data_IF_839084035526
#
_entry.id   IF_839084035526
#
_cell.length_a   1.000
_cell.length_b   1.000
_cell.length_c   1.000
_cell.angle_alpha   90.00
_cell.angle_beta   90.00
_cell.angle_gamma   90.00
#
_symmetry.space_group_name_H-M   'P 1'
#
loop_
_entity.id
_entity.type
_entity.pdbx_description
1 polymer ?
#
# COMPACT_ATOMS: atom_id res chain seq x y z
N UNK A 1 -23.96 1.20 -18.81
CA UNK A 1 -24.29 0.23 -17.09
C UNK A 1 -23.32 0.90 -16.09
N UNK A 2 -23.45 1.26 -15.15
CA UNK A 2 -24.48 1.65 -14.19
C UNK A 2 -23.78 2.66 -13.25
N UNK A 3 -24.70 3.44 -12.69
CA UNK A 3 -24.17 4.95 -12.19
C UNK A 3 -23.91 4.29 -10.24
N UNK A 4 -23.52 3.51 -10.17
CA UNK A 4 -23.28 2.67 -8.67
C UNK A 4 -21.70 1.97 -8.48
N UNK A 5 -20.95 2.14 -10.04
CA UNK A 5 -19.55 1.13 -10.08
C UNK A 5 -18.04 1.77 -9.25
N UNK A 6 -18.49 2.74 -8.50
CA UNK A 6 -17.44 3.26 -7.59
C UNK A 6 -17.49 3.08 -5.89
N UNK A 7 -18.54 3.06 -5.44
CA UNK A 7 -19.22 2.75 -4.41
C UNK A 7 -18.14 1.63 -3.74
N UNK A 8 -17.83 0.20 -3.95
CA UNK A 8 -16.95 -1.01 -3.29
C UNK A 8 -15.34 0.06 -3.33
N UNK A 9 -14.91 0.39 -4.26
CA UNK A 9 -13.71 1.07 -3.73
C UNK A 9 -13.42 1.68 -2.95
N UNK A 10 -14.81 2.91 -2.71
CA UNK A 10 -15.08 3.53 -1.50
C UNK A 10 -15.15 2.94 -0.09
N UNK A 11 -15.88 1.87 0.22
CA UNK A 11 -15.88 1.48 1.43
C UNK A 11 -14.33 0.44 1.52
N UNK A 12 -13.75 0.23 0.49
CA UNK A 12 -12.37 -0.36 0.34
C UNK A 12 -11.28 0.42 0.77
N UNK A 13 -11.48 1.46 0.58
CA UNK A 13 -10.44 2.78 0.93
C UNK A 13 -10.53 2.73 2.58
N UNK A 14 -11.96 3.26 3.27
CA UNK A 14 -12.58 2.98 3.93
C UNK A 14 -12.10 2.37 5.25
N UNK A 15 -12.39 1.31 5.22
CA UNK A 15 -11.83 0.00 5.62
C UNK A 15 -9.67 -0.01 5.71
N UNK A 16 -9.25 0.18 4.99
CA UNK A 16 -8.06 -0.09 4.66
C UNK A 16 -7.57 1.13 5.48
N UNK A 17 -8.37 2.31 5.55
CA UNK A 17 -8.02 3.36 6.84
C UNK A 17 -8.00 2.89 7.73
N UNK A 18 -8.69 1.81 8.03
CA UNK A 18 -9.07 1.45 9.76
C UNK A 18 -7.60 0.47 9.69
N UNK A 19 -7.74 -0.95 9.20
CA UNK A 19 -6.81 -1.54 9.25
C UNK A 19 -5.69 -1.36 9.05
N UNK A 20 -4.96 -0.62 8.22
CA UNK A 20 -3.32 -0.20 8.01
C UNK A 20 -3.22 -0.16 9.20
N UNK A 21 -3.78 1.11 10.21
CA UNK A 21 -2.68 1.53 11.26
C UNK A 21 -2.78 0.84 12.25
N UNK A 22 -4.01 0.17 12.38
CA UNK A 22 -3.76 -0.78 13.43
C UNK A 22 -3.01 -1.94 13.27
N UNK A 23 -2.58 -2.32 12.57
CA UNK A 23 -1.81 -3.33 12.21
C UNK A 23 -0.28 -2.89 12.24
N UNK A 24 0.06 -2.09 11.74
CA UNK A 24 1.07 -1.07 11.67
C UNK A 24 1.58 -1.22 12.83
N UNK A 25 0.53 -0.25 13.77
CA UNK A 25 1.05 0.12 15.24
C UNK A 25 0.91 -1.01 15.79
N UNK A 26 0.29 -2.22 16.17
CA UNK A 26 0.45 -3.40 16.51
C UNK A 26 2.08 -4.22 16.54
N UNK A 27 2.47 -4.14 14.96
CA UNK A 27 3.65 -4.41 14.56
C UNK A 27 4.76 -3.87 15.41
N UNK A 28 4.81 -2.16 14.95
CA UNK A 28 5.69 -1.03 15.88
C UNK A 28 6.02 -1.71 17.17
N UNK A 29 4.68 -1.53 18.29
CA UNK A 29 4.84 -2.26 19.55
C UNK A 29 5.93 -3.03 19.93
N UNK A 30 5.69 -4.29 18.81
CA UNK A 30 6.05 -5.66 18.95
C UNK A 30 7.63 -5.49 18.98
N UNK A 31 7.88 -4.49 17.98
CA UNK A 31 9.67 -4.74 17.66
C UNK A 31 10.57 -3.50 18.68
N UNK A 32 10.27 -3.46 19.56
CA UNK A 32 11.03 -2.17 19.97
C UNK A 32 12.14 -3.16 21.16
N UNK A 33 12.23 -4.32 21.56
CA UNK A 33 12.90 -4.94 22.83
C UNK A 33 14.10 -6.19 21.45
N UNK A 34 13.64 -6.25 20.38
CA UNK A 34 14.67 -7.31 19.64
C UNK A 34 13.98 -7.81 18.46
N UNK A 35 13.90 -6.25 17.60
CA UNK A 35 13.97 -6.80 16.33
C UNK A 35 13.78 -8.39 15.37
N UNK A 36 15.00 -8.07 15.26
CA UNK A 36 15.44 -9.25 14.65
C UNK A 36 14.82 -11.14 15.40
N UNK A 37 15.18 -11.27 17.05
CA UNK A 37 14.47 -12.19 17.23
C UNK A 37 12.81 -12.54 17.36
N UNK A 38 12.47 -11.26 17.44
CA UNK A 38 10.83 -11.06 17.18
C UNK A 38 10.44 -11.27 15.62
N UNK A 39 11.06 -10.98 14.70
CA UNK A 39 10.54 -11.08 13.68
C UNK A 39 11.22 -12.68 13.15
N UNK A 40 12.00 -13.41 13.77
CA UNK A 40 11.73 -14.62 13.18
C UNK A 40 11.26 -15.55 13.86
N UNK A 41 10.52 -15.24 14.85
CA UNK A 41 9.61 -15.98 15.37
C UNK A 41 8.37 -15.84 15.01
N UNK A 42 8.03 -14.57 14.72
CA UNK A 42 6.90 -14.55 13.80
C UNK A 42 6.61 -15.23 12.25
N UNK A 43 8.35 -14.98 11.51
CA UNK A 43 8.15 -15.32 10.17
C UNK A 43 7.72 -17.75 10.75
N UNK A 44 8.14 -17.79 11.29
CA UNK A 44 8.36 -19.23 11.50
C UNK A 44 6.95 -19.47 12.14
N UNK A 45 5.96 -18.88 12.03
CA UNK A 45 4.38 -18.86 13.02
C UNK A 45 3.46 -18.21 11.78
N UNK A 46 1.84 -18.74 11.67
CA UNK A 46 1.06 -18.13 11.02
C UNK A 46 0.13 -18.20 11.78
N UNK A 47 -0.11 -17.08 11.69
CA UNK A 47 -0.64 -16.14 13.01
C UNK A 47 -2.46 -15.43 11.95
N UNK A 48 -3.34 -14.90 13.29
CA UNK A 48 -3.79 -13.67 12.33
C UNK A 48 -3.42 -12.20 11.69
N UNK A 49 -2.30 -12.34 12.21
CA UNK A 49 -1.66 -10.97 11.63
C UNK A 49 -1.67 -11.08 10.32
N UNK A 50 -1.04 -12.24 9.23
CA UNK A 50 -0.66 -12.87 8.26
C UNK A 50 -2.07 -12.48 7.21
N UNK A 51 -2.97 -12.97 7.88
CA UNK A 51 -4.13 -13.04 7.40
C UNK A 51 -4.70 -11.57 7.23
N UNK A 52 -4.42 -10.61 8.23
CA UNK A 52 -4.37 -9.19 8.27
C UNK A 52 -3.68 -8.47 6.93
N UNK A 53 -2.22 -8.93 7.18
CA UNK A 53 -1.26 -8.16 6.06
C UNK A 53 -1.75 -8.70 4.62
N UNK A 54 -2.06 -9.91 4.36
CA UNK A 54 -2.99 -10.33 3.09
C UNK A 54 -3.59 -9.40 2.89
N UNK A 55 -4.94 -9.44 3.70
CA UNK A 55 -6.24 -8.74 3.58
C UNK A 55 -6.08 -7.05 3.12
N UNK A 56 -4.60 -6.46 3.93
CA UNK A 56 -4.57 -5.28 3.33
C UNK A 56 -3.71 -4.84 2.02
N UNK A 57 -2.79 -5.77 1.52
CA UNK A 57 -2.79 -5.85 0.33
C UNK A 57 -3.74 -6.13 -0.76
N UNK A 58 -4.60 -6.89 -0.52
CA UNK A 58 -5.56 -7.10 -1.52
C UNK A 58 -6.43 -5.54 -1.52
N UNK A 59 -6.75 -5.04 -0.44
CA UNK A 59 -7.70 -3.90 -0.37
C UNK A 59 -7.01 -2.62 -1.49
N UNK A 60 -5.29 -2.85 -1.09
CA UNK A 60 -4.86 -1.54 -1.53
C UNK A 60 -4.37 -1.95 -2.84
N UNK A 61 -4.40 -3.31 -3.06
CA UNK A 61 -4.64 -3.40 -5.00
C UNK A 61 -5.73 -3.05 -5.30
N UNK A 62 -7.00 -3.63 -4.83
CA UNK A 62 -8.16 -3.60 -5.04
C UNK A 62 -8.32 -1.79 -5.80
N UNK A 63 -8.14 -0.64 -4.68
CA UNK A 63 -8.12 0.48 -5.14
C UNK A 63 -7.62 0.92 -6.31
N UNK A 64 -6.11 0.45 -6.33
CA UNK A 64 -5.09 1.11 -6.93
C UNK A 64 -6.09 0.52 -8.49
N UNK A 65 -5.97 -0.64 -8.70
CA UNK A 65 -6.79 -1.00 -9.90
C UNK A 65 -7.93 -0.55 -10.16
N UNK A 66 -8.99 0.02 -9.37
CA UNK A 66 -10.25 1.02 -9.43
C UNK A 66 -10.01 2.30 -10.00
N UNK A 67 -8.56 3.00 -9.29
CA UNK A 67 -8.23 4.53 -9.55
C UNK A 67 -7.73 4.23 -10.82
N UNK A 68 -6.61 3.03 -11.48
CA UNK A 68 -5.85 3.30 -12.52
C UNK A 68 -7.58 3.19 -13.58
N UNK A 69 -8.64 2.29 -13.65
CA UNK A 69 -9.37 2.58 -14.30
C UNK A 69 -10.40 3.14 -14.50
N UNK A 70 -10.41 4.39 -13.50
CA UNK A 70 -11.23 5.72 -13.51
C UNK A 70 -10.34 6.64 -14.38
N UNK A 71 -8.95 6.70 -14.09
CA UNK A 71 -8.13 7.54 -14.49
C UNK A 71 -8.24 7.43 -16.36
N UNK A 72 -8.11 6.12 -16.49
CA UNK A 72 -8.25 5.47 -18.30
C UNK A 72 -9.82 6.09 -18.83
N UNK A 73 -10.29 5.97 -18.04
CA UNK A 73 -12.02 6.10 -18.50
C UNK A 73 -12.25 7.22 -18.16
N UNK A 74 -11.78 8.63 -17.36
CA UNK A 74 -12.47 9.97 -16.88
C UNK A 74 -11.33 10.92 -16.69
N UNK A 75 -9.80 10.49 -17.32
CA UNK A 75 -9.05 11.54 -17.46
C UNK A 75 -8.00 11.23 -18.23
N UNK A 76 -7.95 10.25 -19.48
CA UNK A 76 -7.56 10.10 -20.22
C UNK A 76 -5.99 9.93 -20.02
N UNK A 77 -5.42 9.87 -18.73
CA UNK A 77 -4.16 9.74 -18.37
C UNK A 77 -3.37 8.43 -18.41
N UNK A 78 -3.24 8.02 -19.40
CA UNK A 78 -2.07 6.75 -19.97
C UNK A 78 -1.07 6.78 -18.70
N UNK A 79 -0.25 7.66 -18.85
CA UNK A 79 0.96 7.40 -17.62
C UNK A 79 0.54 7.38 -16.32
N UNK A 80 -0.68 7.45 -15.53
CA UNK A 80 -1.21 7.54 -14.22
C UNK A 80 -1.35 6.04 -13.95
N UNK A 81 -2.37 6.02 -15.11
CA UNK A 81 -3.12 4.61 -15.04
C UNK A 81 -1.09 3.76 -15.11
N UNK A 82 -0.88 4.10 -16.22
CA UNK A 82 0.47 2.81 -15.86
C UNK A 82 0.89 2.31 -14.54
N UNK A 83 1.15 4.05 -14.10
CA UNK A 83 1.93 4.05 -12.58
C UNK A 83 0.83 3.42 -11.25
N UNK A 84 -0.12 3.36 -11.44
CA UNK A 84 -0.84 2.73 -10.65
C UNK A 84 -1.10 1.13 -10.75
N UNK A 85 -1.03 0.89 -11.65
CA UNK A 85 -0.59 -0.60 -12.66
C UNK A 85 0.93 -1.20 -11.56
N UNK A 86 1.76 -0.06 -11.63
CA UNK A 86 3.09 -0.48 -11.22
C UNK A 86 2.76 -0.69 -9.97
N UNK A 87 2.09 0.31 -8.88
CA UNK A 87 1.78 0.42 -7.72
C UNK A 87 1.50 -1.01 -7.11
N UNK A 88 0.32 -1.52 -7.80
CA UNK A 88 -0.63 -2.52 -7.54
C UNK A 88 0.56 -3.66 -7.72
N UNK A 89 1.39 -3.96 -8.43
CA UNK A 89 2.40 -5.04 -8.43
C UNK A 89 3.64 -5.07 -7.17
N UNK A 90 3.67 -3.83 -6.82
CA UNK A 90 4.66 -3.55 -5.45
C UNK A 90 4.18 -4.31 -4.49
N UNK A 91 2.90 -3.55 -4.46
CA UNK A 91 2.09 -4.20 -3.21
C UNK A 91 1.65 -5.79 -3.01
N UNK A 92 1.34 -6.30 -4.47
CA UNK A 92 1.20 -7.71 -4.45
C UNK A 92 2.67 -8.50 -4.01
N UNK A 93 3.79 -8.13 -4.81
CA UNK A 93 4.98 -8.20 -4.14
C UNK A 93 5.51 -8.23 -2.44
N UNK A 94 5.29 -6.96 -2.52
CA UNK A 94 5.48 -6.91 -0.74
C UNK A 94 4.67 -7.62 -0.14
N UNK A 95 3.32 -7.69 -0.24
CA UNK A 95 2.49 -9.11 0.35
C UNK A 95 2.91 -10.38 0.31
N UNK A 96 3.40 -10.46 -0.66
CA UNK A 96 3.93 -11.91 -1.20
C UNK A 96 4.80 -12.68 -0.38
N UNK A 97 5.29 -11.61 0.64
CA UNK A 97 6.66 -12.11 1.50
C UNK A 97 5.64 -13.34 2.37
N UNK A 98 4.62 -13.14 2.56
CA UNK A 98 4.00 -14.18 3.43
C UNK A 98 3.84 -15.53 3.25
N UNK A 99 4.42 -15.57 1.59
CA UNK A 99 5.02 -17.20 1.08
C UNK A 99 6.03 -17.92 1.87
N UNK A 100 7.07 -16.96 2.18
CA UNK A 100 7.71 -17.17 2.66
C UNK A 100 7.87 -17.48 4.25
N UNK A 101 6.64 -16.97 4.99
CA UNK A 101 6.41 -17.48 6.20
C UNK A 101 5.19 -19.03 6.14
N UNK A 102 4.34 -18.95 5.33
CA UNK A 102 3.73 -20.24 4.97
C UNK A 102 5.07 -21.37 4.57
N UNK A 103 6.11 -21.03 3.74
CA UNK A 103 7.35 -22.01 3.64
C UNK A 103 7.67 -22.58 4.68
N UNK A 104 8.15 -21.48 5.29
CA UNK A 104 9.31 -21.90 6.82
C UNK A 104 8.10 -22.53 7.51
N UNK A 105 6.92 -22.39 7.86
CA UNK A 105 6.42 -22.98 8.77
C UNK A 105 5.98 -24.66 8.42
N UNK A 106 6.21 -24.35 6.80
CA UNK A 106 5.74 -26.22 6.46
C UNK A 106 7.52 -26.84 6.49
N UNK A 107 8.10 -26.11 6.11
CA UNK A 107 9.89 -27.10 6.22
C UNK A 107 10.92 -26.42 6.94
N UNK A 108 10.28 -25.56 7.54
CA UNK A 108 11.85 -24.58 8.54
C UNK A 108 12.29 -25.87 9.60
N UNK A 109 11.70 -26.40 10.01
CA UNK A 109 12.16 -27.67 11.15
C UNK A 109 13.23 -28.59 10.40
N UNK A 110 13.13 -28.68 9.37
CA UNK A 110 14.08 -29.62 8.22
C UNK A 110 15.34 -28.33 8.37
N UNK A 111 15.58 -27.13 8.34
CA UNK A 111 16.75 -26.24 7.81
C UNK A 111 17.53 -25.57 8.99
N UNK A 112 18.83 -25.56 9.13
CA UNK A 112 19.77 -25.20 9.94
C UNK A 112 18.98 -23.55 10.18
N UNK A 113 19.35 -23.16 11.36
CA UNK A 113 19.58 -21.82 12.07
C UNK A 113 20.27 -20.90 10.81
N UNK A 114 21.35 -21.11 10.14
CA UNK A 114 21.61 -20.25 9.73
C UNK A 114 21.37 -20.18 8.14
N UNK A 115 20.40 -20.82 7.44
CA UNK A 115 19.55 -21.09 6.71
C UNK A 115 18.63 -19.97 7.00
N UNK A 116 18.04 -20.63 7.65
CA UNK A 116 17.07 -19.47 8.67
C UNK A 116 17.31 -17.69 8.61
N UNK A 117 18.12 -17.74 9.18
CA UNK A 117 18.46 -16.59 9.20
C UNK A 117 19.01 -15.70 7.71
N UNK A 118 19.31 -16.62 6.99
CA UNK A 118 19.78 -15.66 5.40
C UNK A 118 18.72 -15.44 5.00
N UNK A 119 17.73 -16.57 4.91
CA UNK A 119 16.17 -16.42 4.00
C UNK A 119 15.62 -15.36 5.07
N UNK A 120 15.52 -14.79 6.07
CA UNK A 120 15.08 -14.05 7.05
C UNK A 120 15.71 -12.11 6.49
N UNK A 121 16.61 -12.63 6.66
CA UNK A 121 18.00 -11.16 6.19
C UNK A 121 17.13 -10.81 4.42
N UNK A 122 17.34 -11.56 3.67
CA UNK A 122 17.10 -11.82 1.74
C UNK A 122 15.71 -11.16 2.13
N UNK A 123 14.64 -11.54 2.92
CA UNK A 123 13.42 -11.20 2.59
C UNK A 123 13.05 -9.73 3.10
N UNK A 124 13.50 -9.33 4.38
CA UNK A 124 13.89 -7.70 5.03
C UNK A 124 14.19 -6.85 3.95
N UNK A 125 15.16 -7.15 3.39
CA UNK A 125 16.55 -6.67 2.38
C UNK A 125 15.43 -6.31 1.42
N UNK A 126 15.18 -7.49 0.52
CA UNK A 126 13.72 -7.32 -0.53
C UNK A 126 12.73 -6.52 -0.36
N UNK A 127 11.83 -6.96 1.05
CA UNK A 127 10.55 -5.93 1.09
C UNK A 127 11.09 -4.68 1.13
N UNK A 128 12.27 -3.99 2.55
CA UNK A 128 12.91 -2.51 1.62
C UNK A 128 13.06 -1.91 0.65
N UNK A 129 13.88 -3.39 -0.63
CA UNK A 129 13.83 -2.80 -2.04
C UNK A 129 12.38 -2.55 -2.85
N UNK A 130 11.90 -3.39 -2.20
CA UNK A 130 10.11 -3.03 -2.90
C UNK A 130 9.22 -1.60 -2.47
N UNK A 131 9.49 -1.60 -0.91
CA UNK A 131 8.56 -0.57 -0.90
C UNK A 131 9.28 1.19 -0.55
N UNK A 132 11.08 0.84 -1.07
CA UNK A 132 11.63 1.93 -1.33
C UNK A 132 10.77 2.29 -3.36
N UNK A 133 10.99 1.25 -3.88
CA UNK A 133 10.69 1.32 -5.13
C UNK A 133 8.92 2.04 -5.59
N UNK A 134 8.49 1.09 -4.48
CA UNK A 134 6.67 1.78 -4.25
C UNK A 134 6.87 3.63 -4.08
N UNK A 135 7.71 3.85 -2.98
CA UNK A 135 7.82 5.03 -2.80
C UNK A 135 8.32 6.30 -4.32
N UNK A 136 9.05 5.60 -4.99
CA UNK A 136 9.95 6.29 -5.81
C UNK A 136 8.16 6.11 -7.03
N UNK A 137 7.85 5.27 -7.55
CA UNK A 137 6.69 5.03 -8.19
C UNK A 137 5.10 6.04 -7.60
N UNK A 138 4.90 6.03 -6.43
CA UNK A 138 3.97 7.06 -6.07
C UNK A 138 4.21 8.14 -5.97
N UNK A 139 5.91 8.75 -5.62
CA UNK A 139 6.16 10.29 -6.12
C UNK A 139 6.10 10.53 -7.62
N UNK A 140 6.72 10.17 -8.41
CA UNK A 140 6.39 10.26 -9.67
C UNK A 140 4.71 10.00 -10.13
N UNK A 141 4.24 9.42 -9.69
CA UNK A 141 2.67 9.32 -10.03
C UNK A 141 1.60 10.48 -9.00
N UNK A 142 2.76 10.71 -7.82
CA UNK A 142 2.33 12.35 -7.76
C UNK A 142 2.34 13.39 -8.13
N UNK A 143 3.74 13.47 -9.12
CA UNK A 143 4.13 14.70 -9.37
C UNK A 143 2.90 15.00 -10.86
N UNK A 144 2.69 13.93 -11.19
CA UNK A 144 2.01 13.68 -12.35
C UNK A 144 0.25 13.97 -12.45
N UNK A 145 0.08 14.25 -11.33
CA UNK A 145 -0.90 14.53 -10.84
C UNK A 145 -1.28 15.75 -10.80
N UNK A 146 -0.09 16.04 -10.09
CA UNK A 146 0.24 17.86 -9.85
C UNK A 146 0.41 18.93 -11.07
N UNK A 147 1.11 18.03 -11.92
CA UNK A 147 1.60 19.07 -13.19
C UNK A 147 0.07 19.58 -13.91
N UNK A 148 -0.92 19.66 -13.44
CA UNK A 148 -2.30 19.89 -14.05
C UNK A 148 -2.93 19.82 -15.46
N UNK A 149 -1.80 19.02 -16.18
CA UNK A 149 -2.19 18.62 -17.60
C UNK A 149 -3.26 17.49 -17.76
N UNK A 150 -3.41 17.06 -16.50
CA UNK A 150 -4.50 15.48 -16.50
C UNK A 150 -6.03 15.94 -16.44
N UNK A 151 -5.83 17.23 -16.04
CA UNK A 151 -7.55 17.36 -15.78
C UNK A 151 -8.13 17.31 -14.57
N UNK A 152 -6.76 16.38 -13.80
CA UNK A 152 -7.67 15.60 -12.43
C UNK A 152 -8.46 17.16 -11.37
N UNK A 153 -9.33 15.78 -11.21
CA UNK A 153 -10.32 16.68 -10.11
C UNK A 153 -9.25 17.06 -8.53
N UNK A 154 -9.82 18.33 -8.09
CA UNK A 154 -9.30 18.86 -6.77
C UNK A 154 -9.06 18.11 -5.61
N UNK A 155 -9.97 16.89 -5.40
CA UNK A 155 -9.82 15.70 -4.89
C UNK A 155 -8.13 15.05 -5.22
N UNK A 156 -8.34 15.20 -6.67
CA UNK A 156 -7.17 13.70 -6.75
C UNK A 156 -5.65 14.67 -6.54
N UNK A 157 -5.97 16.01 -6.52
CA UNK A 157 -4.63 16.95 -6.57
C UNK A 157 -4.36 17.00 -4.77
N UNK A 158 -5.31 16.87 -3.86
CA UNK A 158 -5.12 16.47 -2.66
C UNK A 158 -4.48 15.42 -2.51
N UNK A 159 -5.43 14.54 -2.76
CA UNK A 159 -4.55 12.81 -2.60
C UNK A 159 -3.19 12.74 -3.04
N UNK A 160 -3.04 13.62 -4.14
CA UNK A 160 -1.57 13.56 -4.48
C UNK A 160 -0.61 14.05 -3.68
N UNK A 161 -1.35 15.39 -3.00
CA UNK A 161 0.04 15.82 -2.65
C UNK A 161 0.35 15.41 -1.07
N UNK A 162 -1.28 14.15 -0.42
CA UNK A 162 -0.68 13.46 0.66
C UNK A 162 0.18 12.26 0.25
N UNK A 163 -0.27 11.89 -1.19
CA UNK A 163 0.72 11.04 -1.47
C UNK A 163 2.28 11.37 -1.37
N UNK A 164 2.19 12.25 -1.79
CA UNK A 164 3.88 12.86 -2.02
C UNK A 164 4.74 13.11 -0.79
N UNK A 165 3.77 13.28 0.20
CA UNK A 165 4.04 13.24 1.95
C UNK A 165 4.33 12.01 2.32
N UNK A 166 3.92 11.14 1.77
CA UNK A 166 4.14 9.85 2.44
C UNK A 166 5.33 9.18 1.55
N UNK A 167 5.49 9.30 0.73
CA UNK A 167 6.32 9.26 -0.38
C UNK A 167 7.94 9.23 0.54
N UNK A 168 8.01 11.06 0.61
CA UNK A 168 9.18 11.48 1.01
C UNK A 168 9.37 11.02 2.19
N UNK A 169 8.57 10.98 2.63
CA UNK A 169 8.55 10.04 4.47
C UNK A 169 9.18 8.34 4.49
N UNK A 170 8.43 7.94 3.41
CA UNK A 170 8.99 6.62 2.99
C UNK A 170 10.51 6.49 2.75
N UNK A 171 10.74 7.54 1.82
CA UNK A 171 12.13 7.32 1.46
C UNK A 171 13.14 7.41 2.66
N UNK A 172 13.26 8.26 4.24
CA UNK A 172 14.11 8.25 4.72
C UNK A 172 14.41 7.14 5.59
N UNK A 173 13.65 5.98 5.90
CA UNK A 173 12.98 4.87 6.31
C UNK A 173 12.74 4.87 7.88
N UNK A 174 14.03 6.21 8.74
CA UNK A 174 13.61 6.44 9.69
C UNK A 174 12.00 6.92 9.62
N UNK A 175 11.34 7.92 8.98
CA UNK A 175 10.36 8.50 9.05
C UNK A 175 9.09 7.68 8.27
N UNK A 176 9.28 6.65 7.66
CA UNK A 176 9.10 5.76 7.41
C UNK A 176 7.30 5.23 8.14
N UNK A 177 7.61 4.97 9.48
CA UNK A 177 6.40 4.62 10.70
C UNK A 177 5.76 6.04 10.73
N UNK A 178 5.95 7.10 10.25
CA UNK A 178 5.21 8.21 10.44
C UNK A 178 3.72 7.97 9.32
N UNK A 179 4.10 7.68 8.17
CA UNK A 179 3.17 7.05 7.04
C UNK A 179 1.96 6.09 8.11
N UNK A 180 1.77 5.63 9.17
CA UNK A 180 0.76 5.30 9.54
C UNK A 180 -0.58 6.18 9.94
N UNK A 181 0.13 7.67 10.02
CA UNK A 181 -0.54 8.48 10.06
C UNK A 181 -1.72 9.20 9.00
N UNK A 182 -0.09 9.62 8.29
CA UNK A 182 -0.12 10.27 6.26
C UNK A 182 -1.51 9.03 5.55
N UNK A 183 -1.27 8.04 5.82
CA UNK A 183 -1.40 6.97 4.63
C UNK A 183 -3.09 6.85 4.48
N UNK A 184 -3.48 6.77 6.06
CA UNK A 184 -5.15 6.85 5.97
C UNK A 184 -6.02 8.04 5.63
N UNK A 185 -4.99 9.35 5.61
CA UNK A 185 -5.50 10.36 5.48
C UNK A 185 -6.11 10.56 4.02
N UNK A 186 -4.96 9.83 3.06
CA UNK A 186 -5.40 9.71 1.33
C UNK A 186 -6.24 8.85 1.23
N UNK A 187 -5.98 7.41 1.75
CA UNK A 187 -7.33 6.70 1.28
C UNK A 187 -8.87 6.71 1.96
N UNK A 188 -8.70 8.39 2.85
CA UNK A 188 -10.38 9.14 3.13
C UNK A 188 -10.01 9.83 1.89
N UNK A 189 -9.82 10.46 1.64
CA UNK A 189 -9.81 11.88 0.24
C UNK A 189 -9.73 10.54 -0.73
N UNK A 190 -9.39 9.37 -1.12
CA UNK A 190 -10.08 8.45 -2.08
C UNK A 190 -11.21 7.90 -1.76
N UNK A 191 -11.71 7.75 -0.72
CA UNK A 191 -13.14 7.09 -0.23
C UNK A 191 -13.95 8.02 -1.06
N UNK A 192 -14.28 9.01 -0.05
CA UNK A 192 -14.54 10.41 -1.22
C UNK A 192 -14.49 10.66 -2.78
N UNK A 193 -13.58 10.61 -3.09
CA UNK A 193 -13.34 10.72 -4.16
C UNK A 193 -14.36 9.57 -5.21
N UNK A 194 -14.45 8.44 -4.53
CA UNK A 194 -15.03 7.22 -5.45
C UNK A 194 -16.50 7.27 -5.34
N UNK A 195 -17.12 7.82 -3.92
CA UNK A 195 -18.58 7.96 -4.02
C UNK A 195 -18.88 8.95 -3.95
N UNK A 196 -18.37 10.56 -4.87
CA UNK A 196 -19.15 11.12 -5.14
C UNK A 196 -19.00 10.94 -7.02
N UNK A 197 -20.62 11.25 -7.19
CA UNK A 197 -21.14 11.19 -8.66
C UNK A 197 -19.83 12.16 -9.32
N UNK A 198 -19.63 11.45 -10.78
CA UNK A 198 -18.39 12.02 -11.44
C UNK A 198 -19.11 13.50 -12.17
N UNK A 199 -20.57 14.04 -12.05
CA UNK A 199 -20.42 15.32 -12.73
C UNK A 199 -20.33 16.29 -11.34
N UNK A 200 -20.23 15.71 -9.82
CA UNK A 200 -19.88 16.95 -8.72
C UNK A 200 -18.79 17.02 -9.09
N UNK A 201 -17.69 16.42 -9.52
CA UNK A 201 -16.14 16.61 -9.41
C UNK A 201 -15.38 17.39 -10.18
N UNK A 202 -16.37 18.21 -11.37
CA UNK A 202 -16.00 19.70 -11.95
C UNK A 202 -16.17 21.08 -10.80
N UNK A 203 -17.29 20.78 -10.05
CA UNK A 203 -17.58 22.12 -9.57
C UNK A 203 -16.56 23.08 -8.32
N UNK A 204 -15.91 22.68 -7.54
CA UNK A 204 -14.64 22.58 -7.00
C UNK A 204 -13.87 23.01 -7.05
#
# INVERSE_FOLDING_TARGET
MTKQDYFLPGIAALLLAVLFPSYWLYAFSIGTENFMAVYRADLLSLSLSDLVFVLIGVLEVYIYLCLRRSFAERLSSGSAAVLLLIMALLVTLFHATVLIDITLSIIGSGLTDQTIETISEFTIIGALGVLFAYGLVGFILSIVLLLNRTGAPSLLKYFAVVLMVCCLLQFTVILSPLNVFVFPVGLLILAFYFVKPAQQLELV
#
